data_IF_617014538170
#
_entry.id   IF_617014538170
#
_cell.length_a   1.000
_cell.length_b   1.000
_cell.length_c   1.000
_cell.angle_alpha   90.00
_cell.angle_beta   90.00
_cell.angle_gamma   90.00
#
_symmetry.space_group_name_H-M   'P 1'
#
loop_
_entity.id
_entity.type
_entity.pdbx_description
1 polymer ?
#
# COMPACT_ATOMS: atom_id res chain seq x y z
N UNK A 1 -17.84 34.51 8.20
CA UNK A 1 -16.21 33.79 8.26
C UNK A 1 -15.91 32.88 7.28
N UNK A 2 -15.77 33.36 5.80
CA UNK A 2 -15.30 32.19 5.06
C UNK A 2 -14.16 31.60 4.49
N UNK A 3 -13.64 30.76 5.77
CA UNK A 3 -12.30 30.18 4.96
C UNK A 3 -12.55 29.13 3.87
N UNK A 4 -12.78 29.70 2.52
CA UNK A 4 -12.55 29.03 1.49
C UNK A 4 -10.97 28.93 0.87
N UNK A 5 -10.40 28.36 1.16
CA UNK A 5 -8.66 27.80 0.75
C UNK A 5 -8.75 26.24 1.04
N UNK A 6 -9.86 25.19 0.02
CA UNK A 6 -9.68 23.92 0.74
C UNK A 6 -8.53 23.29 -0.64
N UNK A 7 -7.80 23.52 -1.32
CA UNK A 7 -7.42 23.01 -2.41
C UNK A 7 -6.24 23.73 -2.62
N UNK A 8 -4.92 24.18 -1.57
CA UNK A 8 -4.08 24.52 -1.88
C UNK A 8 -2.78 23.91 -1.15
N UNK A 9 -1.71 22.97 -2.02
CA UNK A 9 -0.77 22.50 -1.60
C UNK A 9 0.00 22.84 -0.63
N UNK A 10 0.11 22.46 0.80
CA UNK A 10 0.85 23.29 1.71
C UNK A 10 1.82 22.94 1.48
N UNK A 11 2.96 22.40 0.69
CA UNK A 11 4.37 22.38 0.03
C UNK A 11 4.32 23.59 -0.74
N UNK A 12 3.28 23.71 -2.31
CA UNK A 12 3.84 25.57 -2.53
C UNK A 12 3.43 26.28 -1.79
N UNK A 13 2.72 26.09 -0.90
CA UNK A 13 2.63 27.59 -0.36
C UNK A 13 3.79 27.94 0.44
N UNK A 14 4.37 26.86 1.34
CA UNK A 14 5.55 26.90 1.99
C UNK A 14 6.41 27.42 1.33
N UNK A 15 6.65 26.97 0.18
CA UNK A 15 8.07 27.29 -1.28
C UNK A 15 7.67 29.00 -1.90
N UNK A 16 6.69 29.57 -1.76
CA UNK A 16 6.14 30.48 -1.80
C UNK A 16 6.19 31.69 -1.00
N UNK A 17 5.64 31.30 0.25
CA UNK A 17 5.75 32.25 1.32
C UNK A 17 7.45 32.21 2.08
N UNK A 18 8.29 31.47 2.12
CA UNK A 18 9.61 31.36 2.43
C UNK A 18 10.51 32.79 1.43
N UNK A 19 10.17 32.81 0.24
CA UNK A 19 10.73 33.55 -0.85
C UNK A 19 10.66 34.69 -0.34
N UNK A 20 9.23 35.01 -0.07
CA UNK A 20 8.64 36.78 0.66
C UNK A 20 9.06 37.27 2.15
N UNK A 21 9.31 38.78 1.76
CA UNK A 21 9.94 39.39 2.81
C UNK A 21 8.37 39.40 3.59
N UNK A 22 8.73 39.82 4.70
CA UNK A 22 7.45 39.87 5.49
C UNK A 22 6.95 41.30 5.52
N UNK A 23 5.68 41.31 5.07
CA UNK A 23 4.70 42.43 4.95
C UNK A 23 4.46 43.35 6.57
N UNK A 24 5.41 44.76 6.42
CA UNK A 24 5.66 45.68 7.31
C UNK A 24 3.96 46.20 7.57
N UNK A 25 3.31 46.68 6.63
CA UNK A 25 1.97 47.11 6.89
C UNK A 25 0.96 45.90 7.66
N UNK A 26 1.51 44.54 7.50
CA UNK A 26 0.47 43.02 8.14
C UNK A 26 0.83 43.49 9.49
N UNK A 27 1.93 43.37 10.29
CA UNK A 27 2.86 43.19 11.42
C UNK A 27 1.90 44.87 12.08
N UNK A 28 1.76 45.58 11.16
CA UNK A 28 0.91 46.74 12.02
C UNK A 28 -0.62 46.69 11.86
N UNK A 29 -1.23 45.67 11.09
CA UNK A 29 -2.34 45.78 11.14
C UNK A 29 -3.22 46.17 10.36
N UNK A 30 -2.52 46.81 9.06
CA UNK A 30 -3.61 47.67 8.31
C UNK A 30 -3.67 47.20 6.81
N UNK A 31 -2.85 46.12 6.81
CA UNK A 31 -2.69 45.53 5.43
C UNK A 31 -4.20 45.11 4.54
N UNK A 32 -3.81 46.25 3.24
CA UNK A 32 -5.59 46.12 2.29
C UNK A 32 -5.27 44.92 1.59
N UNK A 33 -4.46 44.35 0.93
CA UNK A 33 -3.70 43.44 -0.05
C UNK A 33 -4.53 42.06 0.33
N UNK A 34 -4.51 41.77 1.64
CA UNK A 34 -5.64 40.31 2.08
C UNK A 34 -4.72 39.52 1.56
N UNK A 35 -4.91 38.69 0.63
CA UNK A 35 -4.77 37.32 0.43
C UNK A 35 -3.81 37.80 -1.16
N UNK A 36 -4.25 38.62 -1.64
CA UNK A 36 -3.31 38.92 -2.84
C UNK A 36 -1.93 40.12 -2.35
N UNK A 37 -1.71 40.10 -1.22
CA UNK A 37 -0.29 40.70 -0.64
C UNK A 37 0.58 40.26 -1.08
N UNK A 38 1.82 40.60 -1.88
CA UNK A 38 2.89 40.66 -2.26
C UNK A 38 3.99 40.01 -1.46
N UNK A 39 3.99 40.69 -0.16
CA UNK A 39 4.46 40.03 1.36
C UNK A 39 4.02 39.20 1.67
N UNK A 40 4.85 38.54 2.67
CA UNK A 40 4.71 37.40 3.80
C UNK A 40 3.73 38.37 4.52
N UNK A 41 2.86 37.01 5.04
CA UNK A 41 1.87 37.59 6.60
C UNK A 41 2.14 36.40 7.61
N UNK A 42 2.91 36.06 7.13
CA UNK A 42 3.18 34.78 8.52
C UNK A 42 4.15 35.21 9.34
N UNK A 43 4.22 34.96 10.45
CA UNK A 43 5.38 35.16 11.30
C UNK A 43 6.35 33.88 11.17
N UNK A 44 7.07 34.71 11.81
CA UNK A 44 8.18 32.84 12.01
C UNK A 44 8.13 31.69 12.41
N UNK A 45 7.51 31.72 13.22
CA UNK A 45 6.97 31.00 14.20
C UNK A 45 5.93 29.54 13.15
N UNK A 46 4.83 30.68 12.43
CA UNK A 46 3.69 30.09 11.72
C UNK A 46 4.88 29.41 10.31
N UNK A 47 5.84 29.86 10.04
CA UNK A 47 6.98 29.03 8.72
C UNK A 47 7.45 28.47 9.07
N UNK A 48 7.84 28.05 10.88
CA UNK A 48 8.64 26.64 11.27
C UNK A 48 7.77 25.20 11.24
N UNK A 49 5.79 26.22 11.75
CA UNK A 49 5.08 25.00 11.91
C UNK A 49 4.96 24.42 10.56
N UNK A 50 4.75 25.18 9.75
CA UNK A 50 4.86 25.09 8.21
C UNK A 50 5.30 24.02 7.44
N UNK A 51 7.10 24.59 7.85
CA UNK A 51 7.75 23.85 7.25
C UNK A 51 8.06 22.10 8.04
N UNK A 52 7.99 21.88 9.31
CA UNK A 52 7.56 20.73 9.59
C UNK A 52 6.64 19.44 9.16
N UNK A 53 5.35 20.23 8.74
CA UNK A 53 3.97 19.99 8.18
C UNK A 53 4.72 19.41 6.73
N UNK A 54 5.27 20.15 5.89
CA UNK A 54 5.57 19.88 4.75
C UNK A 54 6.90 18.88 4.72
N UNK A 55 7.48 18.55 5.46
CA UNK A 55 8.75 17.52 5.78
C UNK A 55 7.90 16.13 6.56
N UNK A 56 6.59 16.06 7.30
CA UNK A 56 6.10 14.62 7.44
C UNK A 56 5.54 14.75 6.13
N UNK A 57 4.76 15.44 5.54
CA UNK A 57 3.91 15.38 3.66
C UNK A 57 5.05 14.14 3.05
N UNK A 58 6.18 15.29 2.65
CA UNK A 58 7.09 14.52 2.14
C UNK A 58 8.23 12.82 2.33
N UNK A 59 7.71 12.93 3.94
CA UNK A 59 8.42 11.44 4.53
C UNK A 59 7.28 10.46 4.17
N UNK A 60 6.09 11.13 4.48
CA UNK A 60 4.71 9.79 4.22
C UNK A 60 4.76 9.71 2.43
N UNK A 61 4.99 10.06 1.70
CA UNK A 61 4.86 9.96 0.21
C UNK A 61 6.25 9.26 -0.11
N UNK A 62 7.84 9.06 0.52
CA UNK A 62 8.49 7.92 0.02
C UNK A 62 8.09 6.84 0.47
N UNK A 63 7.27 6.67 1.94
CA UNK A 63 6.67 5.27 2.22
C UNK A 63 6.17 4.53 1.64
N UNK A 64 5.17 5.44 1.23
CA UNK A 64 4.24 4.84 -0.05
C UNK A 64 4.93 4.34 -1.48
N UNK A 65 5.69 5.34 -2.06
CA UNK A 65 6.43 4.52 -3.16
C UNK A 65 7.03 3.14 -3.02
N UNK A 66 7.90 3.18 -1.65
CA UNK A 66 8.77 1.89 -1.36
C UNK A 66 7.55 0.95 -1.11
N UNK A 67 6.45 1.08 -0.57
CA UNK A 67 5.58 0.11 -0.54
C UNK A 67 4.86 -0.74 -1.87
N UNK A 68 4.48 0.68 -2.74
CA UNK A 68 3.42 0.20 -4.02
C UNK A 68 4.59 -0.33 -5.48
N UNK A 69 5.99 -0.24 -4.96
CA UNK A 69 6.59 -1.53 -6.16
C UNK A 69 6.84 -2.55 -5.84
N UNK A 70 6.22 -2.91 -4.42
CA UNK A 70 5.97 -4.49 -4.23
C UNK A 70 4.25 -4.38 -4.83
N UNK A 71 4.77 -4.34 -5.93
CA UNK A 71 3.26 -5.36 -6.84
C UNK A 71 3.33 -6.53 -6.42
N UNK A 72 2.37 -7.01 -5.52
CA UNK A 72 1.81 -8.43 -5.23
C UNK A 72 1.26 -9.17 -6.72
N UNK A 73 2.73 -9.59 -7.20
CA UNK A 73 1.74 -10.32 -8.44
C UNK A 73 1.85 -12.11 -7.36
N UNK A 74 0.97 -12.34 -7.37
CA UNK A 74 0.36 -13.89 -6.80
C UNK A 74 1.07 -14.86 -7.34
N UNK A 75 1.80 -14.57 -8.12
CA UNK A 75 3.11 -15.74 -8.80
C UNK A 75 4.35 -15.14 -8.22
N UNK A 76 4.40 -14.22 -7.92
CA UNK A 76 6.28 -13.64 -7.73
C UNK A 76 6.09 -14.27 -5.77
N UNK A 77 6.43 -15.69 -6.04
CA UNK A 77 6.92 -16.78 -5.00
C UNK A 77 8.29 -15.83 -5.01
N UNK A 78 8.48 -14.58 -3.12
CA UNK A 78 10.14 -14.13 -3.29
C UNK A 78 10.26 -15.45 -1.99
N UNK A 79 11.05 -16.12 -2.76
CA UNK A 79 12.59 -17.03 -2.28
C UNK A 79 13.32 -16.48 -0.73
N UNK A 80 12.34 -16.30 0.37
CA UNK A 80 12.72 -16.05 1.65
C UNK A 80 12.59 -17.27 1.67
N UNK A 81 14.35 -17.79 2.10
CA UNK A 81 14.71 -19.35 2.91
C UNK A 81 13.89 -19.32 4.35
N UNK A 82 13.44 -19.54 4.65
CA UNK A 82 12.44 -19.80 5.33
C UNK A 82 11.65 -21.46 5.12
N UNK A 83 12.63 -22.55 4.71
CA UNK A 83 12.23 -23.80 3.83
C UNK A 83 11.84 -24.94 4.70
N UNK A 84 11.29 -24.54 6.05
CA UNK A 84 10.73 -25.41 6.97
C UNK A 84 9.66 -25.35 6.66
N UNK A 85 8.40 -24.80 6.58
CA UNK A 85 7.11 -24.66 6.87
C UNK A 85 5.77 -24.77 5.47
N UNK A 86 6.63 -24.53 4.09
CA UNK A 86 6.12 -24.58 2.87
C UNK A 86 6.39 -26.19 2.06
N UNK A 87 6.73 -26.90 2.71
CA UNK A 87 6.72 -28.40 2.15
C UNK A 87 5.56 -29.36 2.82
N UNK A 88 5.03 -28.68 3.79
CA UNK A 88 3.98 -29.21 4.53
C UNK A 88 2.74 -29.14 3.66
N UNK A 89 2.15 -28.46 2.62
CA UNK A 89 1.33 -28.16 1.69
C UNK A 89 1.49 -28.90 0.19
N UNK A 90 2.20 -29.66 -0.15
CA UNK A 90 1.68 -30.33 -1.60
C UNK A 90 0.19 -29.97 -1.55
N UNK A 91 0.12 -29.18 -2.87
CA UNK A 91 -1.39 -29.74 -3.21
C UNK A 91 -1.85 -30.85 -3.61
N UNK A 92 -2.73 -30.92 -3.48
CA UNK A 92 -3.15 -32.91 -3.99
C UNK A 92 -3.32 -32.60 -5.78
N UNK A 93 -3.53 -31.67 -6.54
CA UNK A 93 -2.84 -31.82 -7.84
C UNK A 93 -1.66 -32.03 -8.43
N UNK A 94 -0.75 -31.88 -7.28
CA UNK A 94 0.84 -31.94 -7.34
C UNK A 94 1.79 -33.06 -7.22
N UNK A 95 0.54 -34.17 -5.79
CA UNK A 95 1.03 -35.08 -5.28
C UNK A 95 1.14 -36.22 -7.02
N UNK A 96 2.33 -37.34 -6.88
CA UNK A 96 2.38 -37.82 -7.90
C UNK A 96 1.45 -38.82 -6.83
N UNK A 97 0.70 -39.44 -8.46
CA UNK A 97 -0.34 -40.19 -9.00
C UNK A 97 -0.34 -41.65 -8.15
N UNK A 98 -0.69 -42.00 -7.30
CA UNK A 98 -0.07 -43.49 -6.86
C UNK A 98 -1.01 -44.95 -7.70
N UNK A 99 -0.26 -45.14 -8.48
CA UNK A 99 -0.92 -46.55 -9.43
C UNK A 99 -0.79 -47.52 -8.42
N UNK A 100 -0.37 -47.77 -7.50
CA UNK A 100 -0.20 -48.68 -6.24
C UNK A 100 -2.18 -48.78 -5.70
N UNK A 101 -2.34 -47.34 -5.75
CA UNK A 101 -4.13 -47.48 -5.49
C UNK A 101 -4.67 -47.92 -6.31
N UNK A 102 -4.79 -47.82 -7.64
CA UNK A 102 -5.22 -47.81 -8.66
C UNK A 102 -5.84 -49.30 -8.42
N UNK A 103 -7.24 -49.53 -7.90
CA UNK A 103 -7.76 -50.56 -7.69
C UNK A 103 -7.63 -51.56 -9.25
N UNK A 104 -7.08 -52.66 -9.31
CA UNK A 104 -6.75 -53.96 -10.74
C UNK A 104 -8.59 -53.77 -10.66
N UNK A 105 -9.30 -53.27 -11.53
CA UNK A 105 -10.49 -53.94 -11.93
C UNK A 105 -9.98 -54.84 -13.53
N UNK A 106 -10.44 -55.82 -12.97
CA UNK A 106 -10.34 -57.14 -14.11
C UNK A 106 -11.77 -56.55 -14.91
N UNK A 107 -10.91 -55.95 -15.97
CA UNK A 107 -12.32 -55.86 -16.88
C UNK A 107 -13.08 -56.59 -17.46
N UNK A 108 -12.20 -57.71 -17.53
CA UNK A 108 -12.84 -59.14 -17.98
C UNK A 108 -14.43 -59.63 -16.99
N UNK A 109 -14.26 -59.25 -15.97
CA UNK A 109 -15.19 -59.84 -14.72
C UNK A 109 -16.64 -58.98 -14.41
N UNK A 110 -16.24 -58.16 -14.84
CA UNK A 110 -17.53 -56.81 -14.41
C UNK A 110 -18.44 -56.81 -15.68
N UNK A 111 -19.62 -57.68 -15.18
CA UNK A 111 -20.59 -57.36 -15.89
C UNK A 111 -21.19 -56.47 -14.94
N UNK A 112 -21.18 -55.37 -15.40
CA UNK A 112 -22.55 -53.69 -14.83
C UNK A 112 -23.54 -54.57 -14.05
N UNK A 113 -23.07 -54.41 -12.57
CA UNK A 113 -24.37 -54.15 -11.63
C UNK A 113 -23.50 -54.75 -10.93
N UNK A 114 -22.45 -55.43 -10.09
CA UNK A 114 -22.10 -56.58 -8.87
C UNK A 114 -21.12 -55.41 -8.64
N UNK A 115 -21.49 -54.40 -7.14
CA UNK A 115 -20.12 -53.89 -6.10
C UNK A 115 -20.10 -55.04 -5.24
N UNK A 116 -18.90 -56.00 -5.45
CA UNK A 116 -18.51 -56.98 -4.02
C UNK A 116 -17.69 -55.38 -3.24
N UNK A 117 -18.78 -55.41 -2.23
CA UNK A 117 -17.58 -54.75 -1.05
C UNK A 117 -16.91 -55.85 -0.39
N UNK A 118 -15.92 -55.81 -0.83
CA UNK A 118 -14.90 -56.34 0.19
C UNK A 118 -14.80 -56.00 1.53
N UNK A 119 -15.43 -56.99 2.72
CA UNK A 119 -15.57 -56.37 3.80
C UNK A 119 -14.34 -57.19 4.36
N UNK A 120 -13.29 -55.89 4.87
CA UNK A 120 -12.22 -56.14 5.92
C UNK A 120 -12.58 -56.78 6.93
N UNK A 121 -12.47 -57.77 7.69
CA UNK A 121 -12.07 -58.45 9.10
C UNK A 121 -10.75 -57.52 9.78
#
# INVERSE_FOLDING_TARGET
>A
MNNRNFLVDPVKVYEQEVRKTPCARYRKGYCKFGLYCQFSHYDENQLKELEIMVRQLQSKSKKKKVKSSKKYLPWLKQNNKDDHIAAQFQLRSTEKMNLNKLIKVDFERNRWGELTINKQE
#
